data_IF_213116044213
#
_entry.id   IF_213116044213
#
_cell.length_a   1.000
_cell.length_b   1.000
_cell.length_c   1.000
_cell.angle_alpha   90.00
_cell.angle_beta   90.00
_cell.angle_gamma   90.00
#
_symmetry.space_group_name_H-M   'P 1'
#
loop_
_entity.id
_entity.type
_entity.pdbx_description
1 polymer ?
#
# COMPACT_ATOMS: atom_id res chain seq x y z
N UNK A 1 33.98 -21.63 -12.42
CA UNK A 1 33.96 -20.22 -12.24
C UNK A 1 33.18 -19.29 -11.27
N UNK A 2 33.20 -18.93 -10.23
CA UNK A 2 32.14 -18.24 -9.58
C UNK A 2 31.73 -16.92 -10.27
N UNK A 3 30.74 -16.81 -10.68
CA UNK A 3 30.16 -15.69 -10.97
C UNK A 3 29.88 -15.31 -10.40
N UNK A 4 29.51 -14.16 -9.25
CA UNK A 4 29.64 -13.63 -8.20
C UNK A 4 28.28 -12.42 -8.46
N UNK A 5 27.30 -13.27 -8.87
CA UNK A 5 25.90 -12.55 -9.18
C UNK A 5 25.30 -11.29 -8.18
N UNK A 6 26.09 -10.77 -7.15
CA UNK A 6 25.69 -9.81 -6.04
C UNK A 6 26.69 -8.66 -6.86
N UNK A 7 27.96 -9.10 -7.49
CA UNK A 7 28.52 -7.43 -8.22
C UNK A 7 28.00 -6.76 -9.04
N UNK A 8 27.50 -5.39 -8.48
CA UNK A 8 26.97 -4.65 -8.58
C UNK A 8 27.27 -4.26 -10.54
N UNK A 9 27.17 -4.18 -11.30
CA UNK A 9 27.34 -3.35 -12.83
C UNK A 9 27.87 -2.50 -13.27
N UNK A 10 28.98 -2.66 -13.33
CA UNK A 10 29.56 -1.02 -13.69
C UNK A 10 28.61 -0.23 -14.05
N UNK A 11 28.64 1.13 -13.67
CA UNK A 11 27.30 1.89 -13.74
C UNK A 11 28.03 2.81 -15.68
N UNK A 12 28.94 2.62 -16.33
CA UNK A 12 28.63 2.96 -17.64
C UNK A 12 28.41 1.34 -18.59
N UNK A 13 27.94 0.33 -18.26
CA UNK A 13 27.56 -0.70 -18.61
C UNK A 13 26.15 -0.39 -18.73
N UNK A 14 25.22 0.23 -17.72
CA UNK A 14 23.52 0.59 -18.01
C UNK A 14 23.33 1.49 -19.09
N UNK A 15 22.62 0.69 -20.33
CA UNK A 15 22.14 1.07 -20.97
C UNK A 15 20.59 1.79 -20.22
N UNK A 16 20.51 3.17 -20.76
CA UNK A 16 19.19 4.02 -19.89
C UNK A 16 17.94 3.12 -21.01
N UNK A 17 17.17 3.04 -19.91
CA UNK A 17 15.79 2.68 -20.68
C UNK A 17 14.94 3.84 -21.20
N UNK A 18 15.29 3.71 -22.71
CA UNK A 18 14.06 4.85 -23.14
C UNK A 18 13.00 4.40 -23.19
N UNK A 19 11.92 5.26 -22.80
CA UNK A 19 10.85 4.90 -22.66
C UNK A 19 10.16 5.39 -23.85
N UNK A 20 8.91 4.23 -24.28
CA UNK A 20 8.76 4.00 -25.49
C UNK A 20 7.70 5.46 -25.22
N UNK A 21 7.43 5.78 -26.77
CA UNK A 21 6.55 7.12 -26.95
C UNK A 21 4.90 6.14 -26.72
N UNK A 22 4.34 6.83 -26.28
CA UNK A 22 3.26 6.99 -26.18
C UNK A 22 1.93 7.06 -27.30
N UNK A 23 0.87 6.53 -27.88
CA UNK A 23 0.43 6.40 -28.48
C UNK A 23 -1.15 5.67 -28.04
N UNK A 24 -2.25 6.82 -27.78
CA UNK A 24 -3.70 6.25 -27.21
C UNK A 24 -3.91 6.95 -26.19
N UNK A 25 -5.28 7.84 -25.86
CA UNK A 25 -5.46 9.09 -25.18
C UNK A 25 -5.35 8.54 -23.77
N UNK A 26 -4.23 8.38 -22.93
CA UNK A 26 -4.09 8.41 -21.16
C UNK A 26 -3.48 9.73 -21.47
N UNK A 27 -4.34 10.01 -20.05
CA UNK A 27 -4.23 11.36 -19.68
C UNK A 27 -2.45 11.03 -19.16
N UNK A 28 -1.43 12.08 -19.23
CA UNK A 28 0.24 11.56 -19.40
C UNK A 28 0.32 11.26 -18.24
N UNK A 29 -0.17 11.82 -17.31
CA UNK A 29 0.03 11.98 -15.88
C UNK A 29 -0.50 10.58 -14.56
N UNK A 30 -1.24 9.73 -15.43
CA UNK A 30 -1.95 8.52 -14.70
C UNK A 30 -2.46 7.38 -15.47
N UNK A 31 -2.35 5.99 -14.70
CA UNK A 31 -3.27 4.54 -15.36
C UNK A 31 -1.69 3.81 -15.52
N UNK A 32 -2.24 3.22 -16.31
CA UNK A 32 -1.59 1.86 -16.18
C UNK A 32 -1.49 1.36 -17.83
N UNK A 33 -0.50 0.98 -18.84
CA UNK A 33 -0.26 0.18 -19.69
C UNK A 33 0.07 -1.42 -19.07
N UNK A 34 -0.23 -2.08 -19.80
CA UNK A 34 0.13 -3.57 -20.14
C UNK A 34 1.45 -4.21 -21.06
N UNK A 35 2.35 -4.58 -20.58
CA UNK A 35 3.33 -4.70 -21.29
C UNK A 35 3.22 -6.76 -21.72
N UNK A 36 4.33 -7.32 -21.34
CA UNK A 36 4.19 -8.64 -21.23
C UNK A 36 3.71 -9.42 -20.40
N UNK A 37 2.44 -10.33 -21.26
CA UNK A 37 2.09 -11.38 -20.21
C UNK A 37 2.39 -12.66 -20.41
N UNK A 38 3.17 -13.37 -18.99
CA UNK A 38 3.66 -14.44 -18.55
C UNK A 38 2.84 -15.70 -19.46
N UNK A 39 3.54 -16.34 -21.38
CA UNK A 39 2.60 -17.35 -21.63
C UNK A 39 2.72 -19.02 -20.81
N UNK A 40 3.72 -19.00 -20.07
CA UNK A 40 3.51 -20.41 -19.55
C UNK A 40 2.73 -20.64 -18.09
N UNK A 41 1.94 -22.17 -18.01
CA UNK A 41 1.30 -22.56 -17.37
C UNK A 41 0.62 -22.12 -16.54
N UNK A 42 -0.13 -21.11 -17.04
CA UNK A 42 -1.39 -20.16 -16.88
C UNK A 42 -0.98 -19.56 -15.59
N UNK A 43 0.47 -19.10 -15.70
CA UNK A 43 0.51 -17.53 -14.75
C UNK A 43 -0.03 -16.80 -14.82
N UNK A 44 -0.15 -15.35 -13.69
CA UNK A 44 -0.68 -14.46 -13.93
C UNK A 44 0.26 -13.21 -14.05
N UNK A 45 1.56 -13.31 -14.46
CA UNK A 45 2.47 -12.48 -14.43
C UNK A 45 2.17 -12.14 -15.32
N UNK A 46 2.69 -10.07 -15.04
CA UNK A 46 2.29 -9.55 -15.98
C UNK A 46 3.97 -8.12 -16.14
N UNK A 47 4.46 -7.79 -17.00
CA UNK A 47 4.87 -6.32 -16.97
C UNK A 47 4.05 -5.19 -17.56
N UNK A 48 4.75 -4.26 -17.19
CA UNK A 48 3.69 -3.20 -17.53
C UNK A 48 4.28 -1.38 -17.18
N UNK A 49 3.66 -0.74 -17.10
CA UNK A 49 3.83 0.22 -17.18
C UNK A 49 3.05 1.26 -16.25
N UNK A 50 3.32 1.63 -15.03
CA UNK A 50 2.80 2.90 -14.08
C UNK A 50 2.80 3.91 -14.67
N UNK A 51 1.93 5.24 -14.72
CA UNK A 51 2.06 6.59 -15.25
C UNK A 51 1.77 7.26 -13.82
N UNK A 52 2.66 8.34 -13.54
CA UNK A 52 1.95 9.65 -12.58
C UNK A 52 2.27 10.74 -12.99
N UNK A 53 2.09 11.47 -12.26
CA UNK A 53 2.48 13.07 -12.22
C UNK A 53 4.09 13.04 -12.34
N UNK A 54 5.13 12.63 -11.30
CA UNK A 54 6.09 12.55 -11.25
C UNK A 54 7.64 11.31 -12.13
N UNK A 55 6.64 10.98 -13.09
CA UNK A 55 7.04 9.74 -14.00
C UNK A 55 6.34 8.49 -13.85
N UNK A 56 7.30 7.87 -14.38
CA UNK A 56 6.41 6.16 -14.62
C UNK A 56 7.24 5.11 -13.95
N UNK A 57 6.71 4.39 -13.69
CA UNK A 57 7.44 3.03 -12.90
C UNK A 57 6.92 1.63 -13.97
N UNK A 58 8.46 1.05 -14.54
CA UNK A 58 7.80 -0.16 -15.19
C UNK A 58 8.03 -1.31 -14.25
N UNK A 59 6.96 -1.65 -14.20
CA UNK A 59 6.41 -3.21 -13.28
C UNK A 59 7.26 -4.54 -13.80
N UNK A 60 7.25 -5.44 -13.28
CA UNK A 60 7.25 -5.91 -11.42
C UNK A 60 8.24 -4.55 -11.36
N UNK A 61 7.80 -3.76 -10.13
CA UNK A 61 8.77 -3.21 -8.91
C UNK A 61 8.93 -3.14 -7.68
N UNK A 62 10.19 -3.21 -7.29
CA UNK A 62 10.34 -3.52 -5.26
C UNK A 62 9.93 -1.55 -5.00
N UNK A 63 9.24 -1.49 -4.57
CA UNK A 63 9.34 0.10 -3.75
C UNK A 63 10.08 -0.22 -2.17
N UNK A 64 11.10 0.76 -2.26
CA UNK A 64 11.61 0.73 -1.12
C UNK A 64 11.03 1.82 0.07
N UNK A 65 11.12 1.59 1.25
CA UNK A 65 10.19 2.26 2.22
C UNK A 65 11.05 3.15 3.08
N UNK A 66 10.83 4.52 2.79
CA UNK A 66 11.08 5.61 3.53
C UNK A 66 10.39 5.90 4.92
N UNK A 67 10.26 5.47 5.89
CA UNK A 67 8.78 5.72 6.91
C UNK A 67 9.29 7.04 7.54
N UNK A 68 10.30 7.62 7.56
CA UNK A 68 10.02 9.69 8.05
C UNK A 68 10.42 10.40 6.67
N UNK A 69 9.70 9.81 5.15
CA UNK A 69 10.67 10.99 4.23
C UNK A 69 12.23 10.89 4.18
N UNK A 70 12.62 9.19 4.06
CA UNK A 70 14.27 9.19 4.68
C UNK A 70 14.15 7.18 4.67
N UNK A 71 14.65 7.09 3.39
CA UNK A 71 15.65 5.41 3.23
C UNK A 71 16.37 5.55 4.29
N UNK A 72 16.41 4.56 5.27
CA UNK A 72 17.20 4.89 6.35
C UNK A 72 18.73 4.46 5.61
N UNK A 73 19.73 5.35 5.77
CA UNK A 73 21.11 5.30 5.41
C UNK A 73 21.60 5.13 4.12
N UNK A 74 20.12 5.84 3.44
CA UNK A 74 20.98 6.37 1.62
C UNK A 74 20.29 7.34 1.79
N UNK A 75 21.08 7.93 0.77
CA UNK A 75 20.53 9.58 0.19
C UNK A 75 19.66 9.54 -1.15
N UNK A 76 18.64 10.22 -1.40
CA UNK A 76 17.78 10.23 -2.74
C UNK A 76 18.71 9.32 -4.02
N UNK A 77 19.93 10.14 -3.71
CA UNK A 77 20.87 9.79 -5.18
C UNK A 77 21.86 8.33 -4.90
N UNK A 78 21.82 8.03 -4.09
CA UNK A 78 22.08 6.26 -3.84
C UNK A 78 20.57 5.67 -4.00
N UNK A 79 19.71 5.77 -3.30
CA UNK A 79 18.56 4.85 -3.71
C UNK A 79 18.09 4.99 -5.21
N UNK A 80 18.13 6.08 -5.98
CA UNK A 80 18.38 6.20 -7.73
C UNK A 80 19.66 5.60 -7.74
N UNK A 81 20.36 5.57 -7.95
CA UNK A 81 21.37 4.47 -8.61
C UNK A 81 21.86 3.63 -8.16
N UNK A 82 21.06 2.49 -7.19
CA UNK A 82 20.24 1.47 -6.94
C UNK A 82 19.27 0.23 -8.11
N UNK A 83 18.24 1.87 -9.02
CA UNK A 83 17.42 1.31 -9.91
C UNK A 83 15.98 1.40 -9.09
N UNK A 84 16.09 2.20 -7.76
CA UNK A 84 14.83 2.33 -7.35
C UNK A 84 14.01 3.63 -8.10
N UNK A 85 12.58 3.05 -9.02
CA UNK A 85 11.70 4.09 -9.67
C UNK A 85 10.93 4.78 -8.91
N UNK A 86 10.45 4.09 -7.36
CA UNK A 86 9.41 5.20 -6.17
C UNK A 86 10.05 4.89 -5.17
N UNK A 87 9.67 5.38 -4.58
CA UNK A 87 10.05 5.25 -2.88
C UNK A 87 8.52 5.38 -2.18
N UNK A 88 8.39 4.50 -0.84
CA UNK A 88 6.98 4.71 -0.03
C UNK A 88 7.43 5.42 1.52
N UNK A 89 6.71 6.34 1.72
CA UNK A 89 6.11 6.98 2.76
C UNK A 89 5.42 6.23 3.78
N UNK A 90 5.50 6.56 4.84
CA UNK A 90 4.30 6.31 6.01
C UNK A 90 3.53 7.35 6.14
N UNK A 91 2.73 7.75 6.21
CA UNK A 91 1.34 8.76 6.50
C UNK A 91 1.59 8.98 7.69
N UNK A 92 1.72 7.90 8.87
CA UNK A 92 1.51 7.52 10.06
C UNK A 92 2.81 8.51 10.57
N UNK A 93 3.41 8.50 10.32
CA UNK A 93 5.17 9.42 10.78
C UNK A 93 5.00 10.57 10.60
N UNK A 94 4.90 10.70 9.03
CA UNK A 94 4.65 11.92 8.65
C UNK A 94 3.56 12.76 9.18
N UNK A 95 2.46 12.33 9.73
CA UNK A 95 1.76 13.07 10.15
C UNK A 95 1.96 13.56 11.25
N UNK A 96 2.42 13.02 12.25
CA UNK A 96 2.70 13.11 13.77
C UNK A 96 3.97 13.79 13.76
N UNK A 97 5.25 14.00 13.08
CA UNK A 97 6.38 14.89 12.89
C UNK A 97 6.78 14.41 11.58
N UNK A 98 6.85 15.64 10.78
CA UNK A 98 6.82 17.15 11.12
C UNK A 98 5.61 17.73 10.90
N UNK A 99 4.29 16.27 10.36
CA UNK A 99 2.89 17.52 10.27
C UNK A 99 2.39 17.52 8.76
N UNK A 100 1.10 17.56 8.01
CA UNK A 100 1.42 16.97 6.83
C UNK A 100 1.15 18.25 6.34
N UNK A 101 0.66 19.76 6.85
CA UNK A 101 0.26 20.73 6.72
C UNK A 101 2.02 20.95 5.96
N UNK A 102 2.71 21.13 7.01
CA UNK A 102 4.51 21.48 6.71
C UNK A 102 4.67 20.85 6.00
N UNK A 103 4.02 19.84 5.56
CA UNK A 103 4.93 18.77 3.99
C UNK A 103 4.18 19.35 3.19
N UNK A 104 2.84 20.16 3.05
CA UNK A 104 2.50 20.23 2.42
C UNK A 104 2.88 21.96 1.42
N UNK A 105 3.26 22.55 2.29
CA UNK A 105 4.00 23.65 2.29
C UNK A 105 4.89 23.84 1.87
N UNK A 106 5.90 22.82 1.99
CA UNK A 106 7.03 22.06 1.34
C UNK A 106 7.33 21.82 -0.01
N UNK A 107 5.87 21.47 -0.50
CA UNK A 107 5.11 21.09 -1.82
C UNK A 107 5.50 19.57 -2.12
N UNK A 108 5.29 18.86 -0.93
CA UNK A 108 4.98 17.60 -0.55
C UNK A 108 6.16 16.67 -0.65
N UNK A 109 5.67 15.77 -0.19
CA UNK A 109 7.42 14.55 0.51
C UNK A 109 7.90 14.60 0.27
N UNK A 110 8.05 14.09 -1.30
CA UNK A 110 8.52 14.10 -2.46
C UNK A 110 9.90 14.77 -2.66
N UNK A 111 9.33 16.28 -2.25
CA UNK A 111 10.06 17.63 -2.68
C UNK A 111 11.11 17.62 -1.56
N UNK A 112 10.17 17.37 0.24
CA UNK A 112 10.78 17.96 1.36
C UNK A 112 12.06 16.95 1.90
N UNK A 113 12.04 15.33 0.87
CA UNK A 113 13.20 14.54 0.74
C UNK A 113 14.23 14.64 -0.47
N UNK A 114 14.19 15.45 -1.05
CA UNK A 114 15.03 15.94 -1.92
C UNK A 114 14.42 14.59 -3.06
N UNK A 115 13.47 13.81 -3.56
CA UNK A 115 13.68 12.82 -4.02
C UNK A 115 12.40 13.68 -5.48
N UNK A 116 12.31 13.44 -7.00
CA UNK A 116 12.27 13.63 -7.96
C UNK A 116 11.55 12.93 -8.43
N UNK A 117 11.21 11.70 -8.45
CA UNK A 117 10.46 10.28 -8.79
C UNK A 117 9.28 10.21 -8.32
N UNK A 118 8.71 9.18 -8.80
CA UNK A 118 7.03 8.56 -8.21
C UNK A 118 7.16 8.15 -6.91
N UNK A 119 6.13 8.61 -6.22
CA UNK A 119 6.20 8.63 -4.53
C UNK A 119 5.01 7.49 -4.10
N UNK A 120 4.68 6.66 -3.13
CA UNK A 120 3.84 6.25 -2.55
C UNK A 120 3.59 6.90 -1.07
N UNK A 121 2.73 6.69 -0.84
CA UNK A 121 1.97 6.50 1.03
C UNK A 121 0.89 5.60 1.14
N UNK A 122 1.18 4.71 2.17
CA UNK A 122 0.37 4.23 3.28
C UNK A 122 -0.96 4.98 3.78
N UNK A 123 -1.64 4.41 4.26
CA UNK A 123 -2.68 4.81 4.78
C UNK A 123 -2.64 5.57 6.29
N UNK A 124 -1.40 4.78 6.72
CA UNK A 124 -1.36 4.98 8.06
C UNK A 124 -2.48 4.16 8.98
N UNK A 125 -3.56 3.47 8.53
CA UNK A 125 -4.02 2.44 9.61
C UNK A 125 -3.34 1.20 10.21
N UNK A 126 -2.51 0.59 8.97
CA UNK A 126 -1.70 -0.43 9.76
C UNK A 126 -0.66 -0.10 10.67
N UNK A 127 -0.20 1.10 11.17
CA UNK A 127 0.23 1.84 11.93
C UNK A 127 -0.31 2.04 13.22
N UNK A 128 -1.11 2.83 13.09
CA UNK A 128 -2.39 3.03 13.82
C UNK A 128 -2.99 2.02 15.07
N UNK A 129 -3.10 0.69 14.53
CA UNK A 129 -3.54 -0.39 14.62
C UNK A 129 -2.52 -1.26 15.36
N UNK A 130 -1.34 -1.64 14.66
CA UNK A 130 -0.23 -2.32 15.47
C UNK A 130 1.27 -1.59 15.97
N UNK A 131 0.57 -0.38 16.41
CA UNK A 131 1.97 0.06 17.24
C UNK A 131 1.87 0.08 19.04
N UNK A 132 0.33 -0.85 19.41
CA UNK A 132 0.73 -1.25 20.50
C UNK A 132 1.39 -2.30 20.88
N UNK A 133 1.88 -2.30 22.08
CA UNK A 133 3.26 -3.10 22.66
C UNK A 133 2.45 -4.44 22.33
N UNK A 134 1.29 -4.79 22.94
CA UNK A 134 0.85 -6.25 22.83
C UNK A 134 0.50 -6.70 21.45
N UNK A 135 -0.20 -5.54 20.38
CA UNK A 135 -0.17 -5.93 19.25
C UNK A 135 0.99 -6.47 18.19
N UNK A 136 1.81 -5.66 18.59
CA UNK A 136 3.50 -6.24 17.63
C UNK A 136 3.40 -7.47 17.98
N UNK A 137 3.62 -7.54 19.20
CA UNK A 137 4.11 -8.93 19.64
C UNK A 137 3.04 -9.96 19.31
N UNK A 138 1.78 -10.12 19.12
CA UNK A 138 0.54 -10.92 18.67
C UNK A 138 1.36 -11.12 16.76
N UNK A 139 1.11 -10.20 16.42
CA UNK A 139 2.00 -10.02 14.83
C UNK A 139 3.41 -10.49 14.65
N UNK A 140 4.62 -10.32 15.35
CA UNK A 140 5.38 -10.73 15.23
C UNK A 140 5.55 -12.55 15.55
N UNK A 141 4.41 -13.39 16.71
CA UNK A 141 4.01 -14.40 16.60
C UNK A 141 3.16 -15.28 15.22
N UNK A 142 2.38 -14.15 14.67
CA UNK A 142 1.58 -14.77 13.64
C UNK A 142 2.64 -14.94 12.45
N UNK A 143 3.29 -13.89 11.81
CA UNK A 143 4.59 -13.70 10.58
C UNK A 143 5.60 -14.71 11.01
N UNK A 144 5.45 -15.40 12.57
CA UNK A 144 6.71 -16.62 12.65
C UNK A 144 5.71 -17.89 12.49
N UNK A 145 4.54 -18.14 12.06
CA UNK A 145 3.48 -19.05 12.77
C UNK A 145 3.96 -20.28 14.13
N UNK A 146 3.93 -19.46 14.99
CA UNK A 146 4.16 -20.04 16.40
C UNK A 146 2.65 -19.90 16.53
N UNK A 147 1.31 -19.26 16.49
CA UNK A 147 0.41 -19.22 17.22
C UNK A 147 -0.30 -19.88 16.16
N UNK A 148 -1.38 -20.75 17.09
CA UNK A 148 -2.44 -21.80 16.55
C UNK A 148 -3.58 -20.80 16.71
N UNK A 149 -4.20 -19.94 15.32
CA UNK A 149 -5.23 -19.17 15.16
C UNK A 149 -6.64 -19.76 15.88
N UNK A 150 -6.85 -21.21 16.36
CA UNK A 150 -7.21 -21.96 16.44
C UNK A 150 -8.19 -21.65 17.74
N UNK A 151 -6.99 -21.39 18.80
CA UNK A 151 -6.79 -21.80 20.05
C UNK A 151 -8.09 -19.95 20.83
N UNK A 152 -8.18 -20.13 21.34
CA UNK A 152 -9.76 -19.19 22.09
C UNK A 152 -9.50 -18.12 22.72
N UNK A 153 -7.67 -18.83 23.81
CA UNK A 153 -6.83 -17.84 24.58
C UNK A 153 -6.13 -16.69 23.76
N UNK A 154 -6.34 -17.23 22.24
CA UNK A 154 -4.62 -16.84 21.35
C UNK A 154 -5.88 -15.54 20.94
N UNK A 155 -6.69 -15.85 20.33
CA UNK A 155 -7.70 -14.97 20.07
C UNK A 155 -8.37 -14.08 20.82
N UNK A 156 -8.58 -13.89 22.29
CA UNK A 156 -9.05 -13.19 23.25
C UNK A 156 -7.59 -12.19 23.46
N UNK A 157 -6.26 -13.35 23.40
CA UNK A 157 -5.16 -11.81 23.46
C UNK A 157 -4.99 -11.41 22.37
N UNK A 158 -4.74 -11.55 21.37
CA UNK A 158 -5.00 -10.54 20.44
C UNK A 158 -6.15 -9.55 20.38
N UNK A 159 -7.53 -9.66 20.32
CA UNK A 159 -8.76 -8.70 20.69
C UNK A 159 -8.03 -7.57 21.89
N UNK A 160 -7.79 -8.14 23.08
CA UNK A 160 -7.43 -7.27 24.41
C UNK A 160 -6.06 -6.45 24.24
N UNK A 161 -4.79 -7.35 22.89
CA UNK A 161 -3.29 -6.84 22.93
C UNK A 161 -4.05 -5.33 22.24
N UNK A 162 -4.95 -4.94 21.35
CA UNK A 162 -5.11 -3.81 20.46
C UNK A 162 -4.92 -2.59 21.28
N UNK A 163 -4.31 -1.32 21.75
CA UNK A 163 -4.56 -0.67 22.20
C UNK A 163 -5.76 0.56 21.15
N UNK A 164 -5.88 0.30 19.93
CA UNK A 164 -6.66 1.10 18.62
C UNK A 164 -8.60 0.35 19.27
N UNK A 165 -9.06 1.52 19.28
CA UNK A 165 -10.38 1.23 19.24
C UNK A 165 -10.82 1.37 17.74
N UNK A 166 -11.50 0.25 17.18
CA UNK A 166 -11.91 0.59 15.66
C UNK A 166 -14.07 0.63 15.74
N UNK A 167 -14.46 1.13 15.71
CA UNK A 167 -15.54 1.39 15.18
C UNK A 167 -16.12 1.84 13.93
N UNK A 168 -17.45 2.07 13.01
CA UNK A 168 -17.54 2.08 12.23
C UNK A 168 -17.33 3.39 11.58
N UNK A 169 -16.87 4.74 12.38
CA UNK A 169 -16.46 5.46 11.91
C UNK A 169 -15.02 5.73 11.38
N UNK A 170 -13.93 5.23 12.37
CA UNK A 170 -12.55 5.11 12.15
C UNK A 170 -12.12 4.32 13.26
N UNK A 171 -10.41 4.84 13.52
CA UNK A 171 -9.87 4.46 14.88
C UNK A 171 -9.51 5.48 15.54
N UNK A 172 -9.67 5.02 16.94
CA UNK A 172 -9.29 6.00 18.02
C UNK A 172 -7.60 5.21 18.25
N UNK A 173 -6.49 5.88 18.28
CA UNK A 173 -5.67 5.66 19.16
C UNK A 173 -4.64 6.38 19.81
N UNK A 174 -3.73 5.87 20.52
CA UNK A 174 -2.53 6.87 21.24
C UNK A 174 -1.41 7.12 20.66
N UNK A 175 -1.17 7.92 20.29
CA UNK A 175 0.37 8.94 20.03
C UNK A 175 1.50 7.89 20.79
N UNK A 176 2.52 7.49 20.21
CA UNK A 176 3.46 6.62 20.67
C UNK A 176 4.75 7.83 20.94
N UNK A 177 4.26 8.78 20.51
CA UNK A 177 5.42 9.82 21.19
C UNK A 177 5.01 10.40 22.52
N UNK A 178 3.89 10.72 22.90
CA UNK A 178 3.32 11.54 23.64
C UNK A 178 1.83 11.35 24.64
N UNK A 179 1.51 9.95 23.65
CA UNK A 179 0.53 9.87 24.64
C UNK A 179 -1.05 10.13 24.19
N UNK A 180 -0.97 11.41 23.54
CA UNK A 180 -2.23 11.89 23.42
C UNK A 180 -2.91 11.08 22.39
N UNK A 181 -4.38 11.21 22.82
CA UNK A 181 -5.45 10.59 21.60
C UNK A 181 -5.61 10.74 20.25
N UNK A 182 -5.84 10.34 19.33
CA UNK A 182 -6.25 10.92 18.06
C UNK A 182 -7.26 10.11 17.59
N UNK A 183 -8.33 10.26 16.57
CA UNK A 183 -9.02 9.81 15.76
C UNK A 183 -8.86 9.72 13.98
N UNK A 184 -8.40 8.80 13.87
CA UNK A 184 -8.06 8.52 12.21
C UNK A 184 -9.06 7.90 11.48
N UNK A 185 -9.95 8.55 10.84
CA UNK A 185 -11.28 8.03 9.93
C UNK A 185 -10.92 8.02 8.40
N UNK A 186 -11.41 7.72 7.33
CA UNK A 186 -11.26 7.75 5.73
C UNK A 186 -10.94 9.20 5.89
N UNK A 187 -11.81 10.35 6.06
CA UNK A 187 -11.56 11.69 5.55
C UNK A 187 -10.36 12.10 6.25
N UNK A 188 -9.89 12.08 7.52
CA UNK A 188 -8.79 12.15 8.01
C UNK A 188 -7.64 11.34 7.24
N UNK A 189 -7.48 10.50 7.14
CA UNK A 189 -6.45 9.88 5.90
C UNK A 189 -6.21 10.40 4.96
N UNK A 190 -7.48 10.58 4.29
CA UNK A 190 -7.01 11.05 2.15
C UNK A 190 -6.58 12.54 2.63
N UNK A 191 -6.95 13.44 3.71
CA UNK A 191 -6.98 14.93 3.59
C UNK A 191 -5.06 14.73 4.14
N UNK A 192 -5.17 13.81 4.82
CA UNK A 192 -3.16 13.67 5.34
C UNK A 192 -2.56 13.43 3.81
N UNK A 193 -3.09 12.51 3.37
CA UNK A 193 -1.99 11.97 2.42
C UNK A 193 -2.41 12.90 0.70
N UNK A 194 -3.44 13.66 0.96
CA UNK A 194 -3.48 14.90 0.16
C UNK A 194 -2.74 15.62 0.07
N UNK A 195 -2.25 16.26 1.48
CA UNK A 195 -1.50 17.40 1.93
C UNK A 195 -0.03 16.39 1.69
N UNK A 196 0.62 15.46 1.92
CA UNK A 196 1.41 14.76 1.59
C UNK A 196 2.09 14.77 0.19
N UNK A 197 1.00 15.15 -0.66
CA UNK A 197 1.41 15.11 -1.95
C UNK A 197 1.73 13.42 -2.80
N UNK A 198 1.41 12.64 -2.42
CA UNK A 198 2.22 11.36 -3.00
C UNK A 198 1.41 11.22 -4.28
N UNK A 199 2.20 10.70 -5.34
CA UNK A 199 1.51 10.01 -6.82
C UNK A 199 0.55 9.23 -6.42
N UNK A 200 0.82 8.07 -5.68
CA UNK A 200 -0.10 6.79 -5.17
C UNK A 200 -0.30 6.76 -3.58
N UNK A 201 -1.59 6.76 -3.05
CA UNK A 201 -2.10 6.51 -2.27
C UNK A 201 -2.92 5.26 -1.79
N UNK A 202 -2.71 4.94 -0.61
CA UNK A 202 -3.80 3.54 -0.40
C UNK A 202 -4.92 4.23 0.33
N UNK A 203 -6.10 3.36 -0.09
CA UNK A 203 -6.98 3.61 0.81
C UNK A 203 -7.00 3.36 1.93
N UNK A 204 -7.73 4.05 2.81
CA UNK A 204 -7.84 3.50 4.39
C UNK A 204 -8.84 2.20 4.70
N UNK A 205 -7.98 1.47 5.68
CA UNK A 205 -8.61 0.07 5.56
C UNK A 205 -8.83 -0.17 7.34
N UNK A 206 -9.09 -1.52 7.34
CA UNK A 206 -8.68 -1.95 8.81
C UNK A 206 -7.88 -3.54 8.49
N UNK A 207 -6.73 -2.98 9.72
CA UNK A 207 -6.02 -4.57 9.76
C UNK A 207 -6.23 -5.53 10.87
N UNK A 208 -6.62 -6.82 9.89
CA UNK A 208 -6.84 -7.62 11.01
C UNK A 208 -6.03 -9.05 11.53
N UNK A 209 -5.61 -9.14 12.50
CA UNK A 209 -5.03 -10.34 12.80
C UNK A 209 -5.38 -11.72 12.25
N UNK A 210 -4.88 -12.55 11.51
CA UNK A 210 -5.02 -14.65 11.30
C UNK A 210 -5.65 -15.08 12.78
N UNK A 211 -5.46 -14.69 14.02
CA UNK A 211 -5.98 -15.05 15.02
C UNK A 211 -7.69 -14.27 15.48
N UNK A 212 -8.15 -13.64 14.93
CA UNK A 212 -9.48 -12.89 15.19
C UNK A 212 -10.26 -14.35 13.90
N UNK A 213 -11.37 -14.69 15.04
CA UNK A 213 -12.51 -15.43 14.80
C UNK A 213 -12.89 -14.92 13.43
N UNK A 214 -13.31 -15.79 12.54
CA UNK A 214 -14.03 -15.55 10.64
C UNK A 214 -14.96 -14.70 10.79
N UNK A 215 -15.58 -14.41 11.79
CA UNK A 215 -16.83 -13.43 12.00
C UNK A 215 -16.51 -12.22 12.34
N UNK A 216 -15.35 -12.01 13.18
CA UNK A 216 -14.66 -10.78 12.57
C UNK A 216 -13.87 -10.33 11.41
N UNK A 217 -13.35 -11.20 10.81
CA UNK A 217 -12.65 -10.89 9.37
C UNK A 217 -13.65 -10.41 8.32
N UNK A 218 -15.14 -11.17 8.32
CA UNK A 218 -16.28 -10.44 7.78
C UNK A 218 -16.72 -9.28 8.64
N UNK A 219 -16.87 -8.87 9.43
CA UNK A 219 -16.96 -7.46 10.05
C UNK A 219 -16.52 -6.54 9.54
N UNK A 220 -14.57 -6.74 9.82
CA UNK A 220 -13.83 -5.80 9.34
C UNK A 220 -13.73 -5.99 7.59
N UNK A 221 -14.03 -6.76 6.88
CA UNK A 221 -14.14 -6.70 5.47
C UNK A 221 -15.07 -6.06 5.05
N UNK A 222 -16.37 -5.80 5.57
CA UNK A 222 -17.58 -5.24 5.41
C UNK A 222 -17.14 -3.39 5.39
N UNK A 223 -16.96 -3.37 6.65
CA UNK A 223 -15.81 -1.87 7.40
C UNK A 223 -15.27 -1.29 6.61
N UNK A 224 -14.32 -2.57 5.71
CA UNK A 224 -13.12 -2.00 4.95
C UNK A 224 -13.45 -1.79 3.62
N UNK A 225 -15.12 -2.41 2.93
CA UNK A 225 -15.70 -1.87 2.03
C UNK A 225 -16.38 -0.43 2.71
N UNK A 226 -16.79 -0.16 3.31
CA UNK A 226 -17.66 1.26 3.78
C UNK A 226 -16.83 2.27 3.67
N UNK A 227 -15.55 2.12 4.26
CA UNK A 227 -14.45 2.89 4.67
C UNK A 227 -13.92 3.58 2.96
N UNK A 228 -13.54 2.52 2.37
CA UNK A 228 -12.79 2.32 0.51
C UNK A 228 -14.41 3.59 0.15
N UNK A 229 -15.16 3.40 0.24
CA UNK A 229 -16.56 4.10 -0.81
C UNK A 229 -16.10 5.80 0.02
N UNK A 230 -15.70 5.56 1.17
CA UNK A 230 -15.80 6.91 1.73
C UNK A 230 -14.48 7.72 1.13
N UNK A 231 -13.13 7.06 1.79
CA UNK A 231 -11.96 7.29 0.73
C UNK A 231 -12.26 7.73 -0.88
N UNK A 232 -13.13 7.25 -1.64
CA UNK A 232 -13.29 7.38 -2.92
C UNK A 232 -14.07 8.90 -3.27
N UNK A 233 -15.12 9.28 -2.36
CA UNK A 233 -15.88 10.63 -2.05
C UNK A 233 -15.16 11.46 -1.61
N UNK A 234 -13.97 11.46 -0.69
CA UNK A 234 -13.67 12.20 -0.18
C UNK A 234 -11.96 12.23 -1.33
N UNK A 235 -11.67 11.31 -1.87
CA UNK A 235 -10.79 11.64 -2.77
C UNK A 235 -11.02 12.47 -3.91
N UNK A 236 -11.74 12.52 -4.44
CA UNK A 236 -12.91 13.04 -5.52
C UNK A 236 -13.05 14.55 -4.75
N UNK A 237 -13.61 14.91 -4.01
CA UNK A 237 -13.79 16.23 -3.17
C UNK A 237 -12.53 16.90 -3.10
N UNK A 238 -11.23 16.14 -2.51
CA UNK A 238 -9.85 16.58 -2.73
C UNK A 238 -9.58 17.29 -3.46
N UNK A 239 -9.54 16.41 -4.66
CA UNK A 239 -9.36 16.38 -6.12
C UNK A 239 -9.72 17.45 -6.86
N UNK A 240 -10.88 17.74 -6.62
CA UNK A 240 -11.67 19.03 -7.17
C UNK A 240 -11.48 20.51 -6.58
N UNK A 241 -11.54 20.06 -5.42
CA UNK A 241 -10.90 21.09 -4.31
C UNK A 241 -9.46 21.75 -4.70
N UNK A 242 -8.18 21.02 -4.84
CA UNK A 242 -6.79 20.72 -5.15
C UNK A 242 -6.61 20.79 -6.80
N UNK A 243 -7.66 20.98 -7.40
CA UNK A 243 -6.81 21.24 -8.88
C UNK A 243 -5.61 21.83 -9.66
N UNK A 244 -5.20 22.40 -8.44
CA UNK A 244 -3.93 23.08 -8.80
C UNK A 244 -2.74 22.39 -8.72
N UNK A 245 -3.34 21.11 -8.02
CA UNK A 245 -1.70 20.22 -7.78
C UNK A 245 -1.76 18.61 -8.58
N UNK A 246 -0.94 17.93 -8.51
CA UNK A 246 -0.59 16.93 -9.49
C UNK A 246 -1.71 16.29 -8.95
N UNK A 247 -2.56 14.97 -10.03
CA UNK A 247 -3.67 14.20 -9.65
C UNK A 247 -2.68 12.90 -8.67
N UNK A 248 -3.38 12.62 -7.76
CA UNK A 248 -3.10 11.35 -6.77
C UNK A 248 -3.84 10.23 -7.03
N UNK A 249 -3.15 8.95 -6.77
CA UNK A 249 -3.87 7.84 -7.47
C UNK A 249 -4.45 7.57 -6.06
N UNK A 250 -5.99 7.28 -6.37
CA UNK A 250 -6.26 6.04 -4.84
C UNK A 250 -5.77 5.18 -5.25
N UNK A 251 -5.79 3.49 -3.97
CA UNK A 251 -5.51 2.59 -4.68
C UNK A 251 -6.16 1.80 -3.27
N UNK A 252 -7.06 0.92 -3.78
CA UNK A 252 -7.93 0.54 -2.86
C UNK A 252 -7.42 -0.82 -2.36
N UNK A 253 -7.20 -1.56 -0.75
CA UNK A 253 -6.63 -1.94 -0.19
C UNK A 253 -7.40 -3.45 -0.46
N UNK A 254 -7.27 -4.62 -0.64
CA UNK A 254 -8.10 -6.23 -0.66
C UNK A 254 -8.04 -6.73 0.85
N UNK A 255 -8.44 -6.74 1.63
CA UNK A 255 -8.79 -7.81 2.86
C UNK A 255 -8.96 -8.81 2.82
N UNK A 256 -9.06 -9.80 3.88
CA UNK A 256 -9.48 -11.16 3.45
C UNK A 256 -9.10 -12.16 4.54
N UNK A 257 -8.02 -11.66 4.90
CA UNK A 257 -7.16 -13.24 5.14
C UNK A 257 -6.75 -14.16 4.92
N UNK A 258 -6.85 -15.21 5.33
CA UNK A 258 -6.56 -16.59 4.87
C UNK A 258 -7.42 -17.18 4.09
N UNK A 259 -8.87 -16.90 3.78
CA UNK A 259 -10.60 -16.89 3.60
C UNK A 259 -10.63 -17.09 1.99
N UNK A 260 -10.01 -18.11 0.90
CA UNK A 260 -10.35 -17.59 -0.58
C UNK A 260 -11.76 -16.90 -1.04
N UNK A 261 -12.99 -17.17 -0.30
CA UNK A 261 -13.88 -16.91 -0.39
C UNK A 261 -14.15 -15.29 -0.35
N UNK A 262 -13.63 -14.85 1.13
CA UNK A 262 -13.61 -13.52 1.41
C UNK A 262 -12.09 -12.64 0.36
N UNK A 263 -11.54 -13.05 0.02
CA UNK A 263 -9.93 -12.49 -0.68
C UNK A 263 -10.82 -12.74 -2.51
N UNK A 264 -11.47 -13.30 -2.68
CA UNK A 264 -12.36 -12.59 -3.86
C UNK A 264 -13.39 -12.21 -4.02
N UNK A 265 -14.75 -12.17 -2.74
CA UNK A 265 -15.08 -11.17 -2.77
C UNK A 265 -14.97 -9.94 -2.71
N UNK A 266 -13.72 -9.88 -1.83
CA UNK A 266 -12.93 -8.02 -1.72
C UNK A 266 -12.52 -7.66 -3.37
N UNK A 267 -11.92 -8.56 -3.50
CA UNK A 267 -11.02 -8.64 -5.05
C UNK A 267 -12.06 -8.05 -5.83
N UNK A 268 -13.04 -8.35 -6.41
CA UNK A 268 -14.68 -8.28 -6.79
C UNK A 268 -15.08 -6.95 -6.63
N UNK A 269 -15.28 -6.73 -5.41
CA UNK A 269 -15.77 -5.40 -4.67
C UNK A 269 -15.63 -4.36 -5.08
N UNK A 270 -14.15 -4.35 -4.71
CA UNK A 270 -12.98 -3.62 -5.03
C UNK A 270 -13.02 -2.93 -6.03
N UNK A 271 -12.71 -3.67 -6.87
CA UNK A 271 -12.73 -3.58 -8.74
C UNK A 271 -13.71 -2.79 -9.54
N UNK A 272 -15.29 -3.48 -8.77
CA UNK A 272 -16.42 -2.62 -9.23
C UNK A 272 -16.39 -1.39 -8.56
N UNK A 273 -16.09 -1.19 -7.26
CA UNK A 273 -16.72 0.26 -6.37
C UNK A 273 -16.62 1.29 -7.19
N UNK A 274 -17.36 2.21 -7.80
CA UNK A 274 -17.72 3.31 -7.91
C UNK A 274 -18.58 4.30 -7.53
N UNK A 275 -17.88 5.22 -6.83
CA UNK A 275 -18.56 6.40 -5.80
C UNK A 275 -18.52 7.68 -6.80
N UNK A 276 -19.34 8.78 -7.27
CA UNK A 276 -19.23 10.28 -8.08
C UNK A 276 -18.66 9.92 -9.43
N UNK A 277 -19.00 8.89 -9.76
CA UNK A 277 -17.63 8.77 -10.99
C UNK A 277 -16.23 8.32 -10.78
N UNK A 278 -15.93 8.36 -9.63
CA UNK A 278 -14.77 7.82 -8.82
C UNK A 278 -14.65 6.55 -8.82
N UNK A 279 -13.40 6.04 -9.20
CA UNK A 279 -13.13 4.42 -9.02
C UNK A 279 -11.27 4.31 -8.77
N UNK A 280 -11.16 3.04 -8.18
CA UNK A 280 -9.53 3.13 -7.83
C UNK A 280 -8.50 2.84 -8.53
N UNK A 281 -7.58 3.36 -8.53
CA UNK A 281 -6.70 3.66 -10.12
C UNK A 281 -6.27 2.16 -10.18
N UNK A 282 -5.51 1.38 -8.60
CA UNK A 282 -4.96 0.63 -8.82
C UNK A 282 -5.19 -0.53 -7.10
N UNK A 283 -4.61 -1.46 -7.01
CA UNK A 283 -5.05 -2.65 -5.37
C UNK A 283 -3.96 -2.81 -4.66
N UNK A 284 -3.70 -2.54 -3.70
CA UNK A 284 -3.17 -3.19 -2.38
C UNK A 284 -3.49 -4.81 -2.23
N UNK A 285 -3.11 -5.69 -1.93
CA UNK A 285 -2.71 -6.82 -1.24
C UNK A 285 -2.99 -6.69 -0.09
N UNK A 286 -3.54 -6.50 0.63
CA UNK A 286 -3.02 -6.07 2.18
C UNK A 286 -3.45 -7.32 3.32
N UNK A 287 -3.60 -7.19 4.42
CA UNK A 287 -3.56 -7.69 5.60
C UNK A 287 -2.86 -9.13 6.02
N UNK A 288 -3.21 -9.62 6.90
CA UNK A 288 -1.92 -10.94 7.65
C UNK A 288 -2.07 -11.92 6.22
N UNK A 289 -1.12 -12.49 5.86
CA UNK A 289 -1.17 -13.60 5.48
C UNK A 289 -0.24 -14.85 6.04
N UNK A 290 -0.11 -15.86 6.02
CA UNK A 290 1.18 -16.97 6.09
C UNK A 290 1.85 -17.12 4.53
N UNK A 291 3.11 -17.05 5.14
CA UNK A 291 4.15 -16.98 4.26
C UNK A 291 3.91 -17.87 2.44
N UNK A 292 3.79 -18.65 3.64
CA UNK A 292 2.98 -20.70 2.92
C UNK A 292 2.18 -20.00 1.99
N UNK A 293 1.39 -19.52 2.27
CA UNK A 293 -0.16 -19.46 1.33
C UNK A 293 -0.22 -18.13 0.40
N UNK A 294 0.94 -17.66 0.27
CA UNK A 294 1.27 -16.32 0.03
C UNK A 294 0.35 -15.96 -1.71
N UNK A 295 1.70 -17.23 -2.63
CA UNK A 295 1.61 -17.06 -3.78
C UNK A 295 -0.09 -17.93 -4.23
N UNK A 296 -1.02 -18.38 -3.36
CA UNK A 296 -2.08 -19.34 -3.42
C UNK A 296 -2.85 -17.34 -3.14
N UNK A 297 -2.82 -16.72 -2.19
CA UNK A 297 -3.95 -15.79 -2.21
C UNK A 297 -3.67 -14.70 -2.92
N UNK A 298 -2.49 -14.42 -3.15
CA UNK A 298 -2.27 -13.60 -4.52
C UNK A 298 -3.01 -13.78 -5.17
N UNK A 299 -3.09 -15.46 -6.21
CA UNK A 299 -3.74 -16.10 -7.24
C UNK A 299 -5.04 -15.85 -7.10
N UNK A 300 -5.46 -16.01 -5.80
CA UNK A 300 -6.99 -15.73 -5.97
C UNK A 300 -7.61 -14.42 -5.88
N UNK A 301 -6.66 -13.39 -6.03
CA UNK A 301 -7.29 -12.21 -6.01
C UNK A 301 -6.84 -11.42 -7.07
N UNK A 302 -5.65 -11.93 -7.96
CA UNK A 302 -4.97 -11.64 -9.57
C UNK A 302 -6.27 -12.11 -10.57
N UNK A 303 -7.27 -12.93 -10.07
CA UNK A 303 -7.43 -14.33 -10.71
C UNK A 303 -9.06 -13.77 -11.27
N UNK A 304 -9.18 -12.37 -9.96
CA UNK A 304 -10.81 -11.55 -10.13
C UNK A 304 -11.09 -10.39 -10.31
N UNK A 305 -9.47 -9.45 -10.23
CA UNK A 305 -8.90 -8.53 -10.82
C UNK A 305 -9.27 -8.47 -12.19
N UNK A 306 -9.56 -7.18 -13.04
CA UNK A 306 -9.25 -6.86 -13.77
C UNK A 306 -7.59 -6.64 -14.50
N UNK A 307 -7.43 -6.54 -15.68
CA UNK A 307 -5.81 -6.17 -15.84
C UNK A 307 -5.83 -5.03 -16.45
N UNK A 308 -6.23 -3.99 -16.23
CA UNK A 308 -6.19 -2.54 -16.82
C UNK A 308 -5.90 -1.60 -15.27
N UNK A 309 -5.75 -2.42 -14.10
CA UNK A 309 -5.10 -1.62 -13.00
C UNK A 309 -3.92 -2.28 -12.48
N UNK A 310 -2.76 -1.40 -11.89
CA UNK A 310 -1.80 -1.92 -11.47
C UNK A 310 -2.26 -2.87 -9.71
N UNK A 311 -1.34 -3.95 -9.54
CA UNK A 311 -1.25 -4.49 -8.29
C UNK A 311 -0.37 -4.55 -7.48
N UNK A 312 -0.49 -4.49 -6.00
CA UNK A 312 1.02 -3.95 -5.55
C UNK A 312 0.80 -5.22 -3.67
N UNK A 313 1.39 -6.23 -4.20
CA UNK A 313 1.51 -6.90 -2.36
C UNK A 313 2.15 -6.12 -1.62
N UNK A 314 1.37 -5.71 -0.41
CA UNK A 314 1.60 -4.94 0.71
C UNK A 314 2.29 -5.99 1.73
N UNK A 315 3.35 -5.17 2.22
CA UNK A 315 4.02 -5.35 3.44
C UNK A 315 4.83 -6.87 3.41
N UNK A 316 5.20 -7.75 2.26
CA UNK A 316 6.00 -9.01 2.09
C UNK A 316 6.98 -8.44 1.07
N UNK A 317 8.47 -8.91 1.35
CA UNK A 317 9.58 -9.45 0.80
C UNK A 317 10.36 -10.17 1.04
N UNK A 318 10.83 -11.41 1.52
CA UNK A 318 11.38 -11.83 0.97
C UNK A 318 12.08 -12.19 -0.16
N UNK A 319 13.69 -11.94 -0.89
CA UNK A 319 13.59 -12.49 -2.41
C UNK A 319 12.63 -13.64 -2.81
N UNK A 320 12.63 -14.80 -2.35
CA UNK A 320 11.64 -16.15 -2.32
C UNK A 320 10.27 -15.59 -2.34
N UNK A 321 9.90 -14.61 -2.25
CA UNK A 321 8.43 -14.47 -2.18
C UNK A 321 8.32 -13.40 -3.70
N UNK A 322 9.35 -13.33 -4.62
CA UNK A 322 9.63 -12.45 -5.11
C UNK A 322 9.86 -13.67 -6.86
N UNK A 323 10.67 -14.61 -6.53
CA UNK A 323 11.15 -15.01 -7.25
C UNK A 323 10.86 -17.04 -7.13
#
# INVERSE_FOLDING_TARGET
>A
MNENWLSTPDPEQLTPFEAPASSGGHSPDRGFTIGHRMESHGGLGRTGVIHTAHGTIATPAFIPVGTKANVKALTPEMVRSLGAQAVLANAYHLYLQPGSDIIDEAGGFGRFMNWSGPTYTDSGGFQVLSLGAGFKKVLSQEFSGQADPTDPKVQMQAIKASNAVVDDDGVIFSSHIDGTKHRFNPEVSMGIQHQLGSDIMFAFDELTSLLHPRSYQEESLERTHAWAARCLAEHKRLTDERSHKPYQQLWGVIQGAQWEDLRRQAARTMADMEVDGQRFDGFGVGGALEKENLGTIVSWVCEELGEDRPRHLLGISEPEDLF
#
